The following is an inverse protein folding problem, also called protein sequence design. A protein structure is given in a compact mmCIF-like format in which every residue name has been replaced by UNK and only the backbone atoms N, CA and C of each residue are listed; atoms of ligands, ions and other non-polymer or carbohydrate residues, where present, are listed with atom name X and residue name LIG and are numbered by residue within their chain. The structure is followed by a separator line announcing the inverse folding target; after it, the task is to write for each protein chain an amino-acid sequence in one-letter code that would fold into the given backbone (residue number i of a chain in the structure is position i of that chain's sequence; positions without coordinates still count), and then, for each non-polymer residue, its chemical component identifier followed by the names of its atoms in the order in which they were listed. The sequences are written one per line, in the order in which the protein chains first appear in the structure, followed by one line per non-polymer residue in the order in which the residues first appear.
data_IF_752581577832
#
_entry.id   IF_752581577832
#
_cell.length_a   1.000
_cell.length_b   1.000
_cell.length_c   1.000
_cell.angle_alpha   90.00
_cell.angle_beta   90.00
_cell.angle_gamma   90.00
#
_symmetry.space_group_name_H-M   'P 1'
#
loop_
_entity.id
_entity.type
_entity.pdbx_description
1 polymer ?
#
# COMPACT_ATOMS: atom_id res chain seq x y z
N UNK A 1 21.74 -23.76 8.95
CA UNK A 1 22.82 -23.77 10.18
C UNK A 1 23.53 -21.66 9.74
N UNK A 2 23.43 -21.27 8.89
CA UNK A 2 24.04 -20.11 9.00
C UNK A 2 22.76 -19.38 9.82
N UNK A 3 21.67 -19.19 9.93
CA UNK A 3 20.61 -18.51 10.26
C UNK A 3 20.83 -18.50 11.58
N UNK A 4 20.94 -19.78 12.19
CA UNK A 4 21.38 -20.25 13.73
C UNK A 4 22.60 -19.46 14.34
N UNK A 5 24.11 -19.70 13.06
CA UNK A 5 24.87 -19.13 13.92
C UNK A 5 25.02 -17.28 14.18
N UNK A 6 23.89 -17.22 13.64
CA UNK A 6 23.68 -15.89 13.10
C UNK A 6 23.25 -15.26 14.63
N UNK A 7 21.88 -15.98 15.13
CA UNK A 7 21.43 -15.65 16.44
C UNK A 7 22.17 -15.87 17.52
N UNK A 8 23.27 -17.07 17.26
CA UNK A 8 24.32 -17.29 18.43
C UNK A 8 25.45 -16.36 18.76
N UNK A 9 25.26 -15.16 17.42
CA UNK A 9 26.74 -14.24 17.11
C UNK A 9 27.77 -15.06 17.00
N UNK A 10 28.31 -16.30 16.37
CA UNK A 10 29.34 -17.16 16.02
C UNK A 10 29.61 -16.36 14.65
N UNK A 11 30.33 -15.46 14.88
CA UNK A 11 30.51 -14.85 13.30
C UNK A 11 31.84 -15.60 12.21
N UNK A 12 32.48 -16.48 13.14
CA UNK A 12 33.39 -17.30 12.90
C UNK A 12 32.92 -18.64 11.84
N UNK A 13 32.08 -18.76 12.54
CA UNK A 13 31.01 -20.23 11.84
C UNK A 13 30.05 -20.03 10.59
N UNK A 14 29.79 -18.57 11.23
CA UNK A 14 28.62 -18.03 9.93
C UNK A 14 29.59 -17.37 8.76
N UNK A 15 30.67 -17.23 8.66
CA UNK A 15 31.59 -16.52 7.55
C UNK A 15 31.75 -17.83 6.53
N UNK A 16 32.54 -19.08 7.54
CA UNK A 16 32.79 -20.19 6.69
C UNK A 16 31.32 -20.81 6.28
N UNK A 17 30.42 -21.34 6.65
CA UNK A 17 29.36 -22.06 6.12
C UNK A 17 28.96 -20.79 4.88
N UNK A 18 28.79 -19.56 5.30
CA UNK A 18 27.98 -19.17 4.47
C UNK A 18 29.02 -18.72 2.85
N UNK A 19 30.02 -18.66 3.08
CA UNK A 19 31.00 -18.87 2.02
C UNK A 19 30.69 -19.83 1.36
N UNK A 20 30.29 -21.38 1.82
CA UNK A 20 30.61 -22.76 1.01
C UNK A 20 29.04 -22.83 0.49
N UNK A 21 28.44 -21.93 1.27
CA UNK A 21 27.04 -22.39 0.77
C UNK A 21 26.49 -21.14 -0.25
N UNK A 22 27.60 -20.30 -0.53
CA UNK A 22 27.29 -19.19 -1.42
C UNK A 22 28.03 -19.60 -3.22
N UNK A 23 29.29 -20.35 -2.57
CA UNK A 23 29.93 -20.85 -3.64
C UNK A 23 29.13 -21.77 -4.22
N UNK A 24 28.37 -22.76 -3.25
CA UNK A 24 27.57 -24.14 -3.55
C UNK A 24 26.91 -23.77 -4.87
N UNK A 25 25.95 -22.80 -4.67
CA UNK A 25 25.11 -22.19 -5.42
C UNK A 25 25.23 -21.15 -6.25
N UNK A 26 26.43 -20.92 -6.23
CA UNK A 26 27.14 -20.46 -8.18
C UNK A 26 27.29 -21.49 -8.43
N UNK A 27 27.95 -22.40 -8.36
CA UNK A 27 28.61 -23.58 -8.81
C UNK A 27 27.67 -24.41 -9.59
N UNK A 28 26.17 -24.27 -9.11
CA UNK A 28 25.09 -25.44 -9.50
C UNK A 28 23.88 -24.25 -9.81
N UNK A 29 23.76 -23.17 -10.05
CA UNK A 29 22.98 -22.42 -10.43
C UNK A 29 21.66 -22.30 -9.22
N UNK A 30 21.93 -22.43 -8.27
CA UNK A 30 20.79 -22.51 -6.91
C UNK A 30 21.10 -20.69 -6.46
N UNK A 31 21.21 -19.97 -7.44
CA UNK A 31 20.46 -18.58 -6.84
C UNK A 31 18.72 -18.72 -6.73
N UNK A 32 17.87 -19.33 -7.24
CA UNK A 32 16.79 -18.89 -7.34
C UNK A 32 16.25 -19.78 -6.15
N UNK A 33 17.07 -20.30 -4.94
CA UNK A 33 16.71 -20.55 -3.97
C UNK A 33 16.71 -19.44 -2.90
N UNK A 34 17.33 -18.23 -3.23
CA UNK A 34 18.02 -17.34 -2.37
C UNK A 34 16.58 -15.87 -2.98
N UNK A 35 16.01 -15.92 -4.04
CA UNK A 35 15.22 -14.93 -4.94
C UNK A 35 14.02 -15.85 -5.47
N UNK A 36 13.52 -16.55 -4.96
CA UNK A 36 11.93 -16.93 -5.45
C UNK A 36 11.66 -17.79 -4.06
N UNK A 37 10.24 -18.27 -3.66
CA UNK A 37 9.64 -19.02 -3.07
C UNK A 37 9.80 -20.28 -3.81
N UNK A 38 10.17 -21.18 -3.14
CA UNK A 38 10.31 -22.66 -3.57
C UNK A 38 9.80 -23.58 -2.67
N UNK A 39 9.50 -24.76 -2.85
CA UNK A 39 9.13 -25.85 -1.97
C UNK A 39 9.88 -26.77 -1.26
N UNK A 40 11.17 -26.11 -1.37
CA UNK A 40 12.64 -26.74 -0.54
C UNK A 40 13.53 -25.42 0.41
N UNK A 41 12.54 -24.08 -0.71
CA UNK A 41 13.23 -23.00 0.30
C UNK A 41 12.76 -22.37 1.46
N UNK A 42 12.99 -21.54 2.04
CA UNK A 42 12.39 -20.75 3.26
C UNK A 42 10.92 -20.11 2.49
N UNK A 43 9.69 -20.04 3.40
CA UNK A 43 8.36 -19.33 3.21
C UNK A 43 8.59 -18.39 1.76
N UNK A 44 9.91 -17.10 2.94
CA UNK A 44 9.90 -16.27 2.05
C UNK A 44 11.53 -16.54 2.14
N UNK A 45 11.58 -15.57 0.85
CA UNK A 45 13.19 -15.96 0.67
C UNK A 45 14.29 -14.57 1.03
N UNK A 46 13.41 -13.22 1.55
CA UNK A 46 13.70 -12.50 2.08
C UNK A 46 14.07 -12.78 3.84
N UNK A 47 14.08 -13.54 4.24
CA UNK A 47 14.52 -14.39 5.59
C UNK A 47 16.16 -14.80 5.27
N UNK A 48 16.57 -14.87 3.90
CA UNK A 48 17.97 -14.72 3.64
C UNK A 48 18.71 -13.37 3.71
N UNK A 49 17.77 -12.46 3.29
CA UNK A 49 18.35 -11.10 3.11
C UNK A 49 19.76 -10.57 4.20
N UNK A 50 19.66 -10.67 5.49
CA UNK A 50 20.16 -10.42 6.40
C UNK A 50 21.38 -11.03 6.04
N UNK A 51 21.59 -12.76 5.59
CA UNK A 51 23.09 -13.47 5.09
C UNK A 51 23.53 -12.91 4.15
N UNK A 52 23.05 -12.50 2.95
CA UNK A 52 23.50 -12.08 1.96
C UNK A 52 23.99 -10.35 2.09
N UNK A 53 23.33 -9.73 3.29
CA UNK A 53 24.25 -8.57 3.42
C UNK A 53 25.23 -8.54 3.91
N UNK A 54 25.14 -9.80 4.73
CA UNK A 54 26.52 -9.85 5.94
C UNK A 54 27.31 -10.35 5.09
N UNK A 55 27.27 -11.32 3.97
CA UNK A 55 28.11 -11.76 3.12
C UNK A 55 28.99 -10.81 2.17
N UNK A 56 28.09 -9.71 1.61
CA UNK A 56 28.65 -8.58 0.67
C UNK A 56 29.49 -7.43 2.09
N UNK A 57 29.20 -7.41 2.62
CA UNK A 57 29.49 -6.29 3.80
C UNK A 57 30.71 -6.70 4.98
N UNK A 58 30.74 -7.96 4.94
CA UNK A 58 31.96 -8.63 5.83
C UNK A 58 33.41 -8.32 5.49
N UNK A 59 34.26 -7.58 6.38
CA UNK A 59 35.37 -7.52 6.03
C UNK A 59 36.38 -8.68 5.51
N UNK A 60 35.86 -9.95 6.11
CA UNK A 60 36.53 -11.26 5.75
C UNK A 60 36.20 -11.62 4.60
N UNK A 61 34.93 -11.53 4.11
CA UNK A 61 34.17 -12.25 2.72
C UNK A 61 34.70 -11.04 2.08
N UNK A 62 34.54 -9.50 2.12
CA UNK A 62 33.83 -8.98 1.22
C UNK A 62 34.71 -8.92 -0.22
N UNK A 63 36.08 -9.64 -0.81
CA UNK A 63 36.87 -9.62 -1.57
C UNK A 63 36.44 -10.88 -1.98
N UNK A 64 35.38 -12.37 -1.70
CA UNK A 64 35.47 -13.29 -2.13
C UNK A 64 34.42 -13.31 -3.07
N UNK A 65 34.40 -14.57 -4.14
CA UNK A 65 33.52 -14.89 -4.94
C UNK A 65 32.40 -14.95 -4.51
N UNK A 66 32.00 -15.24 -3.02
CA UNK A 66 30.95 -15.37 -2.01
C UNK A 66 30.22 -13.93 -1.86
N UNK A 67 31.21 -13.25 -2.01
CA UNK A 67 30.47 -11.42 -1.46
C UNK A 67 29.97 -10.92 -2.99
N UNK A 68 30.77 -11.44 -3.67
CA UNK A 68 29.98 -10.61 -5.65
C UNK A 68 28.95 -11.79 -5.69
N UNK A 69 28.78 -12.49 -5.12
CA UNK A 69 27.51 -13.34 -5.83
C UNK A 69 26.39 -13.19 -4.44
N UNK A 70 26.43 -12.94 -3.50
CA UNK A 70 25.63 -12.10 -2.54
C UNK A 70 24.91 -10.91 -3.18
N UNK A 71 25.49 -10.15 -3.65
CA UNK A 71 25.70 -8.95 -4.02
C UNK A 71 24.29 -8.82 -5.38
N UNK A 72 25.20 -10.08 -6.47
CA UNK A 72 24.10 -10.18 -7.34
C UNK A 72 22.73 -10.96 -7.26
N UNK A 73 22.80 -11.53 -5.93
CA UNK A 73 21.26 -11.70 -5.54
C UNK A 73 20.53 -10.91 -5.09
N UNK A 74 21.18 -9.90 -4.05
CA UNK A 74 20.51 -8.59 -3.54
C UNK A 74 19.97 -7.75 -4.30
N UNK A 75 20.76 -7.91 -5.65
CA UNK A 75 20.13 -6.98 -6.78
C UNK A 75 19.51 -7.35 -7.70
N UNK A 76 19.23 -9.08 -7.25
CA UNK A 76 18.04 -9.59 -8.24
C UNK A 76 16.57 -9.39 -7.57
N UNK A 77 16.86 -9.33 -6.48
CA UNK A 77 15.99 -8.72 -5.53
C UNK A 77 15.57 -7.63 -5.16
N UNK A 78 16.18 -5.89 -6.13
CA UNK A 78 15.86 -5.32 -5.65
C UNK A 78 16.45 -4.13 -4.66
N UNK A 79 17.76 -4.85 -3.56
CA UNK A 79 17.83 -4.71 -2.14
C UNK A 79 19.04 -4.37 -2.29
N UNK A 80 20.16 -4.34 -3.15
CA UNK A 80 21.55 -3.81 -3.60
C UNK A 80 21.54 -2.44 -2.59
N UNK A 81 20.92 -1.91 -2.51
CA UNK A 81 21.05 -0.17 -2.01
C UNK A 81 21.27 -0.31 -0.54
N UNK A 82 20.66 -1.66 0.04
CA UNK A 82 20.17 -1.60 1.93
C UNK A 82 21.35 -2.07 2.33
N UNK A 83 21.62 -1.19 3.64
CA UNK A 83 22.37 -1.91 4.69
C UNK A 83 22.09 -2.67 5.38
N UNK A 84 20.70 -2.31 6.14
CA UNK A 84 19.96 -3.72 6.59
C UNK A 84 18.72 -3.57 6.85
N UNK A 85 18.26 -5.33 6.82
CA UNK A 85 17.04 -5.82 6.52
C UNK A 85 16.63 -6.57 7.64
N UNK A 86 15.80 -6.54 8.38
CA UNK A 86 15.33 -7.65 9.20
C UNK A 86 15.12 -9.18 9.00
N UNK A 87 14.96 -9.51 7.63
CA UNK A 87 14.46 -10.97 6.83
C UNK A 87 13.40 -10.63 6.44
N UNK A 88 12.33 -9.75 6.70
CA UNK A 88 11.02 -9.69 6.17
C UNK A 88 10.58 -8.06 5.35
N UNK A 89 9.75 -8.19 4.58
CA UNK A 89 8.77 -7.25 3.93
C UNK A 89 7.55 -6.89 5.00
N UNK A 90 7.59 -5.46 5.18
CA UNK A 90 6.62 -4.78 5.43
C UNK A 90 5.37 -4.87 4.70
N UNK A 91 4.23 -5.56 4.89
CA UNK A 91 2.88 -5.42 4.29
C UNK A 91 2.16 -4.49 4.83
N UNK A 92 1.64 -3.06 4.28
CA UNK A 92 0.73 -2.63 4.98
C UNK A 92 -0.61 -1.89 4.60
N UNK A 93 -1.54 -2.03 4.95
CA UNK A 93 -3.13 -2.05 4.36
C UNK A 93 -3.47 -0.56 5.19
N UNK A 94 -3.32 0.27 4.26
CA UNK A 94 -4.37 1.88 4.37
C UNK A 94 -5.24 2.00 3.99
N UNK A 95 -6.22 1.84 3.18
CA UNK A 95 -6.88 1.98 1.93
C UNK A 95 -8.31 0.73 2.35
N UNK A 96 -9.08 1.50 3.91
CA UNK A 96 -9.76 0.79 4.64
C UNK A 96 -9.49 0.46 5.82
N UNK A 97 -9.66 -0.57 6.49
CA UNK A 97 -8.88 -0.84 8.13
C UNK A 97 -7.45 -0.32 7.94
N UNK A 98 -6.95 -0.09 8.62
CA UNK A 98 -5.74 -0.13 8.90
C UNK A 98 -5.07 -1.81 9.19
N UNK A 99 -4.16 -2.38 8.41
CA UNK A 99 -3.34 -3.95 9.08
C UNK A 99 -1.65 -3.34 8.42
N UNK A 100 -1.27 -4.45 9.60
CA UNK A 100 0.37 -4.23 9.12
C UNK A 100 0.67 -5.89 9.28
N UNK A 101 1.52 -6.19 8.72
CA UNK A 101 2.41 -7.42 8.50
C UNK A 101 3.43 -7.34 8.48
N UNK A 102 4.69 -7.96 9.01
CA UNK A 102 5.87 -8.20 9.21
C UNK A 102 6.37 -9.73 8.51
N UNK A 103 6.31 -10.06 6.77
CA UNK A 103 6.46 -10.77 6.10
C UNK A 103 5.41 -11.13 6.16
N UNK A 104 5.43 -12.67 6.98
CA UNK A 104 3.52 -13.65 6.80
C UNK A 104 2.75 -13.46 7.66
N UNK A 105 3.69 -12.88 9.22
CA UNK A 105 2.80 -12.10 10.68
C UNK A 105 2.08 -11.42 10.38
N UNK A 106 1.07 -11.73 11.00
CA UNK A 106 -0.14 -9.82 10.93
C UNK A 106 0.92 -9.44 12.41
N UNK A 107 0.64 -8.09 12.64
CA UNK A 107 1.05 -7.19 13.24
C UNK A 107 -0.31 -6.92 14.52
N UNK A 108 -0.32 -7.74 15.53
CA UNK A 108 -1.75 -7.42 16.84
C UNK A 108 -1.58 -6.00 17.29
N UNK A 109 -3.00 -5.37 17.38
CA UNK A 109 -3.25 -4.24 17.88
C UNK A 109 -2.63 -4.06 19.01
N UNK A 110 -2.43 -5.06 20.20
CA UNK A 110 -1.65 -5.22 21.21
C UNK A 110 -0.37 -4.65 21.16
N UNK A 111 0.43 -5.03 20.09
CA UNK A 111 1.82 -4.70 20.04
C UNK A 111 2.02 -3.62 19.68
N UNK A 112 1.06 -2.31 19.37
CA UNK A 112 1.38 -1.12 19.68
C UNK A 112 1.76 -0.17 20.71
N UNK A 113 1.14 -1.06 21.96
CA UNK A 113 1.43 -0.21 23.31
C UNK A 113 0.66 0.51 23.69
N UNK A 114 1.13 1.67 22.43
CA UNK A 114 0.54 3.25 22.37
C UNK A 114 -0.18 3.66 21.12
N UNK A 115 -1.52 4.28 21.28
CA UNK A 115 -1.88 4.91 20.05
C UNK A 115 -1.14 5.58 19.35
N UNK A 116 -0.36 7.00 19.89
CA UNK A 116 0.23 7.61 19.02
C UNK A 116 1.47 7.14 18.57
N UNK A 117 2.20 6.05 18.73
CA UNK A 117 2.70 5.11 18.19
C UNK A 117 2.47 4.65 16.52
N UNK A 118 1.46 4.62 16.63
CA UNK A 118 0.64 3.70 15.61
C UNK A 118 0.21 5.06 14.43
N UNK A 119 -0.61 6.12 15.15
CA UNK A 119 -0.40 7.71 14.68
C UNK A 119 0.58 8.08 14.09
N UNK A 120 2.07 7.73 14.56
CA UNK A 120 3.04 8.47 14.06
C UNK A 120 3.59 7.55 12.76
N UNK A 121 2.78 6.37 12.69
CA UNK A 121 3.67 5.57 11.47
C UNK A 121 2.53 6.07 10.41
N UNK A 122 0.94 6.23 10.64
CA UNK A 122 0.38 7.12 9.50
C UNK A 122 0.74 8.18 9.23
N UNK A 123 1.00 9.04 10.54
CA UNK A 123 2.00 10.64 9.73
C UNK A 123 2.78 10.14 8.67
N UNK A 124 3.57 9.19 9.00
CA UNK A 124 4.97 8.56 7.60
C UNK A 124 4.61 8.30 6.84
N UNK A 125 3.27 7.26 6.60
CA UNK A 125 2.35 7.22 5.21
C UNK A 125 2.47 8.28 4.27
N UNK A 126 1.32 9.10 5.10
CA UNK A 126 0.85 10.20 4.63
C UNK A 126 1.55 10.95 3.75
N UNK A 127 3.03 11.19 5.02
CA UNK A 127 4.14 11.87 3.59
C UNK A 127 5.34 11.18 3.69
N UNK A 128 5.04 9.79 3.23
CA UNK A 128 6.24 9.00 2.61
C UNK A 128 7.68 9.44 1.61
N UNK A 129 6.99 10.42 1.16
CA UNK A 129 8.04 10.97 0.03
C UNK A 129 8.79 12.68 0.79
N UNK A 130 8.59 12.46 2.02
CA UNK A 130 8.80 13.40 2.75
C UNK A 130 9.32 13.33 4.45
N UNK A 131 10.66 13.70 4.74
CA UNK A 131 11.14 13.73 5.73
C UNK A 131 10.60 15.06 6.92
N UNK A 132 9.68 14.71 8.15
CA UNK A 132 9.04 16.28 8.52
C UNK A 132 9.97 15.98 9.91
N UNK A 133 10.24 17.51 9.82
CA UNK A 133 10.43 18.20 11.26
C UNK A 133 10.01 17.84 12.84
N UNK A 134 10.38 17.53 13.00
CA UNK A 134 10.19 16.90 14.60
C UNK A 134 9.29 18.26 15.16
N UNK A 135 9.31 18.96 15.51
CA UNK A 135 8.05 19.96 15.83
C UNK A 135 7.25 19.69 15.13
N UNK A 136 6.85 19.80 14.11
CA UNK A 136 6.24 19.77 12.57
C UNK A 136 5.23 18.20 13.11
N UNK A 137 6.22 17.04 13.36
CA UNK A 137 5.23 15.92 14.03
C UNK A 137 4.56 16.14 15.58
N UNK A 138 4.94 16.85 16.42
CA UNK A 138 4.54 17.06 17.28
C UNK A 138 3.10 18.08 17.26
N UNK A 139 3.35 19.36 16.42
CA UNK A 139 2.15 19.98 16.30
C UNK A 139 0.88 19.30 15.99
N UNK A 140 1.31 18.28 14.72
CA UNK A 140 0.06 17.53 14.34
C UNK A 140 -0.52 16.51 15.58
N UNK A 141 0.34 16.01 16.31
CA UNK A 141 0.06 14.56 16.40
C UNK A 141 -0.35 15.04 17.84
N UNK A 142 0.61 16.18 18.78
CA UNK A 142 0.14 16.17 20.34
C UNK A 142 -0.23 17.82 20.50
N UNK A 143 -1.09 18.49 19.72
CA UNK A 143 -1.38 19.91 19.52
C UNK A 143 -1.52 20.06 20.78
N UNK A 144 -2.19 19.51 22.04
CA UNK A 144 -2.83 19.99 23.31
C UNK A 144 -1.37 19.70 24.37
N UNK A 145 0.05 19.31 23.95
CA UNK A 145 0.68 19.14 24.37
C UNK A 145 1.50 20.70 24.50
N UNK A 146 2.50 21.18 25.72
CA UNK A 146 3.58 22.18 25.74
C UNK A 146 4.51 21.34 25.09
N UNK A 147 5.46 22.28 24.22
CA UNK A 147 6.30 22.11 23.36
C UNK A 147 7.67 20.60 23.62
N UNK A 148 8.23 21.03 25.67
CA UNK A 148 8.74 20.11 25.95
C UNK A 148 7.94 18.52 26.23
N UNK A 149 6.74 18.67 26.37
CA UNK A 149 5.96 17.59 26.87
C UNK A 149 5.73 16.63 25.48
N UNK A 150 5.32 17.01 24.37
CA UNK A 150 4.89 16.52 23.15
C UNK A 150 6.80 16.24 22.91
N UNK A 151 7.86 16.58 22.60
CA UNK A 151 9.44 16.00 22.18
C UNK A 151 9.50 14.81 23.07
N UNK A 152 8.66 14.70 24.63
CA UNK A 152 9.31 13.51 24.79
C UNK A 152 8.05 12.37 24.63
N UNK A 153 7.40 12.84 24.74
CA UNK A 153 6.00 11.96 24.01
C UNK A 153 6.12 11.39 22.08
N UNK A 154 6.82 11.93 21.59
CA UNK A 154 7.45 11.24 20.53
C UNK A 154 8.86 10.75 20.67
N UNK A 155 9.72 11.03 21.59
CA UNK A 155 10.99 10.03 21.56
C UNK A 155 9.99 8.50 21.92
N UNK A 156 9.20 8.89 23.23
CA UNK A 156 9.33 7.18 22.84
C UNK A 156 8.09 6.52 21.92
N UNK A 157 7.11 7.57 21.34
CA UNK A 157 6.26 7.05 20.40
C UNK A 157 7.51 6.28 18.95
N UNK A 158 8.23 6.86 18.76
CA UNK A 158 9.13 6.77 17.58
C UNK A 158 9.79 5.51 18.33
N UNK A 159 10.45 5.73 19.47
CA UNK A 159 11.10 4.31 19.86
C UNK A 159 10.20 3.11 19.59
N UNK A 160 8.98 3.09 20.10
CA UNK A 160 7.69 1.72 20.37
C UNK A 160 7.72 1.75 18.59
N UNK A 161 7.69 2.52 18.09
CA UNK A 161 7.30 2.41 16.56
C UNK A 161 8.51 1.26 15.75
N UNK A 162 9.83 2.07 16.42
CA UNK A 162 10.87 1.27 15.72
C UNK A 162 10.95 -0.17 16.51
N UNK A 163 10.59 -0.55 17.63
CA UNK A 163 10.28 -1.75 17.97
C UNK A 163 9.54 -2.79 17.48
N UNK A 164 7.93 -1.94 16.60
CA UNK A 164 6.83 -2.96 16.18
C UNK A 164 7.06 -3.19 14.72
N UNK A 165 8.12 -2.41 14.18
CA UNK A 165 8.20 -2.41 12.96
C UNK A 165 9.89 -3.33 12.86
N UNK A 166 10.68 -3.39 14.01
CA UNK A 166 11.74 -4.49 13.96
C UNK A 166 11.93 -4.95 15.23
N UNK A 167 11.35 -5.85 16.04
CA UNK A 167 11.37 -6.55 17.35
C UNK A 167 13.11 -6.91 17.43
N UNK A 168 13.42 -7.50 16.65
CA UNK A 168 15.01 -8.20 16.99
C UNK A 168 16.07 -7.36 16.52
N UNK A 169 15.50 -6.15 15.90
CA UNK A 169 16.72 -5.15 15.91
C UNK A 169 17.94 -4.71 16.55
N UNK A 170 18.37 -5.11 16.76
CA UNK A 170 20.06 -4.10 18.01
C UNK A 170 19.66 -2.82 18.13
N UNK A 171 20.28 -2.52 19.18
CA UNK A 171 19.93 -1.03 19.63
C UNK A 171 20.54 0.06 18.16
N UNK A 172 22.21 0.01 18.66
CA UNK A 172 22.54 0.41 17.81
C UNK A 172 22.60 0.62 16.19
N UNK A 173 21.47 -0.38 15.67
CA UNK A 173 21.68 -0.80 14.10
C UNK A 173 20.58 0.10 13.28
N UNK A 174 21.07 0.65 12.42
CA UNK A 174 19.91 1.71 11.97
C UNK A 174 19.01 0.84 12.01
N UNK A 175 17.59 1.60 11.50
CA UNK A 175 16.37 0.43 11.02
C UNK A 175 16.58 0.51 9.25
N UNK A 176 15.43 -0.54 9.29
CA UNK A 176 15.79 -0.67 7.89
C UNK A 176 14.09 -0.21 7.21
N UNK A 177 13.75 0.41 8.17
CA UNK A 177 11.89 1.25 7.86
C UNK A 177 12.13 3.11 7.63
N UNK A 178 12.50 3.28 9.39
CA UNK A 178 12.32 4.72 9.38
C UNK A 178 13.71 4.95 9.68
N UNK A 179 14.18 6.29 9.35
CA UNK A 179 14.85 7.48 9.16
C UNK A 179 14.76 8.58 10.22
N UNK A 180 16.22 8.87 11.01
CA UNK A 180 16.21 10.04 11.25
C UNK A 180 17.35 10.47 11.17
N UNK A 181 17.11 12.00 10.15
CA UNK A 181 17.98 12.75 9.59
C UNK A 181 17.81 14.24 10.25
N UNK A 182 19.17 14.26 11.51
CA UNK A 182 19.38 15.40 12.64
C UNK A 182 17.99 15.53 13.43
N UNK A 183 16.89 16.53 12.68
CA UNK A 183 15.87 16.74 13.10
C UNK A 183 14.43 16.64 12.53
N UNK A 184 14.66 15.76 10.96
CA UNK A 184 13.86 15.57 10.60
C UNK A 184 13.75 14.01 10.23
N UNK A 185 12.81 13.43 10.78
CA UNK A 185 12.05 11.91 10.67
C UNK A 185 11.05 11.41 9.65
N UNK A 186 10.98 10.28 8.95
CA UNK A 186 9.87 9.54 8.30
C UNK A 186 10.22 7.90 7.82
N UNK A 187 10.07 7.78 6.73
CA UNK A 187 9.74 6.59 6.02
C UNK A 187 11.75 6.42 5.52
N UNK A 188 12.29 5.33 5.50
CA UNK A 188 13.41 5.31 4.27
C UNK A 188 12.44 5.19 2.62
N UNK A 189 13.19 5.90 1.96
CA UNK A 189 12.66 5.93 0.79
C UNK A 189 13.21 4.41 -0.17
N UNK A 190 13.92 3.99 0.46
CA UNK A 190 14.55 2.63 -0.19
C UNK A 190 13.93 1.38 0.59
N UNK A 191 12.83 1.62 1.93
CA UNK A 191 12.39 0.45 2.54
C UNK A 191 11.67 -0.68 1.92
N UNK A 192 11.99 -1.87 1.97
CA UNK A 192 11.43 -2.91 1.77
C UNK A 192 10.06 -3.02 2.24
N UNK A 193 9.36 -2.11 1.87
CA UNK A 193 7.68 -2.04 2.29
C UNK A 193 6.85 -2.38 0.88
N UNK A 194 5.65 -3.16 1.43
CA UNK A 194 4.33 -2.40 0.22
C UNK A 194 2.95 -2.08 1.15
N UNK A 195 2.94 -1.20 0.60
CA UNK A 195 1.18 -0.78 0.38
C UNK A 195 0.47 -0.96 -0.40
N UNK A 196 -0.51 -0.69 -0.35
CA UNK A 196 -1.81 -0.71 -0.92
C UNK A 196 -2.22 0.36 -1.16
N UNK A 197 -1.93 1.50 -0.85
CA UNK A 197 -2.19 3.27 -1.84
C UNK A 197 -1.44 3.48 -2.64
N UNK A 198 -0.50 2.84 -2.35
CA UNK A 198 0.97 3.05 -3.49
C UNK A 198 0.35 2.17 -4.46
N UNK A 199 0.19 0.56 -4.10
CA UNK A 199 -0.19 -0.55 -5.33
C UNK A 199 -1.59 0.15 -6.28
N UNK A 200 -2.41 0.79 -5.83
CA UNK A 200 -3.76 1.53 -6.25
C UNK A 200 -3.07 2.21 -7.07
N UNK A 201 -2.41 3.47 -6.63
CA UNK A 201 -1.72 4.37 -7.69
C UNK A 201 -0.64 3.83 -8.74
N UNK A 202 -0.18 2.99 -8.79
CA UNK A 202 0.85 2.01 -9.69
C UNK A 202 0.22 1.60 -10.68
N UNK A 203 -1.50 1.08 -10.40
CA UNK A 203 -2.35 0.09 -10.79
C UNK A 203 -3.11 0.97 -11.77
N UNK A 204 -3.39 2.14 -11.22
CA UNK A 204 -4.46 3.33 -12.25
C UNK A 204 -3.13 4.16 -12.92
N UNK A 205 -2.08 4.29 -12.97
CA UNK A 205 -0.89 4.74 -14.03
C UNK A 205 -0.64 3.75 -14.74
N UNK A 206 -0.46 2.56 -14.65
CA UNK A 206 -0.64 1.13 -15.74
C UNK A 206 -1.37 1.36 -16.75
N UNK A 207 -2.60 1.62 -15.89
CA UNK A 207 -4.03 1.52 -16.76
C UNK A 207 -4.05 2.72 -18.29
N UNK A 208 -3.54 3.74 -17.75
CA UNK A 208 -3.38 5.08 -18.51
C UNK A 208 -2.39 4.73 -19.08
N UNK A 209 -1.06 4.26 -18.84
CA UNK A 209 -0.43 4.14 -20.24
C UNK A 209 -0.90 3.17 -21.18
N UNK A 210 -1.53 2.24 -21.01
CA UNK A 210 -2.16 1.47 -21.52
C UNK A 210 -3.49 1.60 -22.02
N UNK A 211 -4.70 2.29 -21.62
CA UNK A 211 -6.02 3.10 -22.22
C UNK A 211 -5.56 3.66 -23.79
N UNK A 212 -5.05 3.82 -24.26
CA UNK A 212 -5.10 4.19 -26.23
C UNK A 212 -4.44 2.66 -27.07
N UNK A 213 -4.05 1.73 -26.40
CA UNK A 213 -3.39 0.87 -27.16
C UNK A 213 -4.14 -0.50 -27.10
N UNK A 214 -4.12 -0.59 -25.64
CA UNK A 214 -4.49 -2.04 -24.81
C UNK A 214 -5.42 -2.00 -24.15
N UNK A 215 -6.90 -1.00 -24.43
CA UNK A 215 -7.85 -0.93 -23.71
C UNK A 215 -8.13 -2.56 -22.97
N UNK A 216 -8.57 -3.61 -23.12
CA UNK A 216 -8.68 -4.62 -22.40
C UNK A 216 -7.67 -4.89 -21.02
N UNK A 217 -6.36 -4.63 -21.52
CA UNK A 217 -5.03 -4.98 -20.41
C UNK A 217 -5.20 -3.48 -19.62
N UNK A 218 -5.76 -2.25 -20.30
CA UNK A 218 -5.79 -1.01 -19.29
C UNK A 218 -7.09 -1.51 -18.11
N UNK A 219 -8.19 -1.97 -18.81
CA UNK A 219 -9.16 -2.48 -17.59
C UNK A 219 -9.25 -3.70 -16.51
N UNK A 220 -8.29 -4.55 -17.17
CA UNK A 220 -7.26 -5.59 -16.02
C UNK A 220 -6.50 -4.62 -14.84
N UNK A 221 -5.65 -3.68 -15.16
CA UNK A 221 -5.17 -3.02 -14.07
C UNK A 221 -6.13 -2.17 -13.91
N UNK A 222 -6.89 -1.55 -14.18
CA UNK A 222 -8.33 0.02 -12.93
C UNK A 222 -8.84 -1.35 -12.22
N UNK A 223 -9.21 -2.63 -12.71
CA UNK A 223 -10.01 -3.69 -11.79
C UNK A 223 -9.48 -3.98 -10.67
N UNK A 224 -7.47 -4.10 -10.70
CA UNK A 224 -6.84 -4.40 -9.87
C UNK A 224 -7.21 -3.28 -9.24
N UNK A 225 -6.41 -2.18 -9.40
CA UNK A 225 -6.94 -0.64 -8.72
C UNK A 225 -7.96 -0.87 -7.68
N UNK A 226 -9.04 -1.10 -7.96
CA UNK A 226 -10.62 -1.24 -7.19
C UNK A 226 -10.61 -2.16 -6.46
N UNK A 227 -10.08 -2.88 -6.59
CA UNK A 227 -9.85 -4.31 -5.67
C UNK A 227 -9.03 -3.98 -4.57
N UNK A 228 -8.07 -3.14 -4.86
CA UNK A 228 -7.21 -2.78 -3.67
C UNK A 228 -7.95 -1.47 -2.55
N UNK A 229 -9.06 -0.73 -3.23
CA UNK A 229 -9.94 -0.14 -2.58
C UNK A 229 -10.50 -0.48 -1.44
N UNK A 230 -10.70 -1.01 0.05
CA UNK A 230 -11.42 -1.51 0.41
C UNK A 230 -12.47 -0.41 1.26
N UNK A 231 -11.47 0.47 1.50
CA UNK A 231 -12.38 1.84 2.21
C UNK A 231 -11.41 3.36 2.14
N UNK A 232 -11.77 4.28 2.78
CA UNK A 232 -10.93 5.58 2.96
C UNK A 232 -9.62 5.38 3.41
N UNK A 233 -8.90 5.98 3.09
CA UNK A 233 -7.37 6.24 3.63
C UNK A 233 -7.50 6.44 4.63
N UNK A 234 -6.85 5.64 5.79
CA UNK A 234 -6.97 5.77 7.29
C UNK A 234 -8.36 6.32 7.28
N UNK A 235 -9.38 4.96 7.39
CA UNK A 235 -10.53 5.55 7.97
C UNK A 235 -10.76 5.52 9.41
N UNK A 236 -9.51 5.19 10.27
CA UNK A 236 -9.96 5.52 11.35
C UNK A 236 -9.75 6.83 12.18
N UNK A 237 -9.26 7.91 11.49
CA UNK A 237 -9.02 9.47 11.30
C UNK A 237 -10.17 10.04 10.68
N UNK A 238 -11.07 10.12 10.57
CA UNK A 238 -12.08 10.78 9.97
C UNK A 238 -11.63 12.50 9.65
N UNK A 239 -11.53 12.87 11.34
CA UNK A 239 -11.11 14.15 11.06
C UNK A 239 -9.62 14.62 11.37
N UNK A 240 -8.76 13.82 10.96
CA UNK A 240 -7.46 14.29 11.45
C UNK A 240 -7.11 14.97 9.81
N UNK A 241 -6.49 16.09 9.90
CA UNK A 241 -6.70 16.99 9.00
C UNK A 241 -5.29 16.31 8.11
N UNK A 242 -3.64 16.57 9.05
CA UNK A 242 -2.86 15.93 8.38
C UNK A 242 -3.13 14.77 7.59
N UNK A 243 -4.32 13.50 7.47
CA UNK A 243 -4.63 12.89 6.39
C UNK A 243 -5.38 13.17 5.26
N UNK A 244 -6.50 14.42 5.67
CA UNK A 244 -7.40 14.88 4.74
C UNK A 244 -7.05 14.89 3.24
N UNK A 245 -6.48 15.89 3.54
CA UNK A 245 -5.72 15.41 1.39
C UNK A 245 -5.74 14.56 0.82
N UNK A 246 -4.76 13.97 0.92
CA UNK A 246 -4.52 12.29 1.00
C UNK A 246 -5.00 11.45 0.12
N UNK A 247 -6.81 11.76 1.43
CA UNK A 247 -7.99 10.66 1.52
C UNK A 247 -8.34 11.31 0.02
N UNK A 248 -8.94 12.76 0.10
CA UNK A 248 -9.49 13.32 -0.51
C UNK A 248 -9.15 12.98 -1.86
N UNK A 249 -7.73 12.76 -2.11
CA UNK A 249 -7.32 12.39 -3.22
C UNK A 249 -7.06 11.37 -4.14
N UNK A 250 -7.13 10.51 -3.15
CA UNK A 250 -7.24 8.53 -2.84
C UNK A 250 -8.88 8.14 -3.55
N UNK A 251 -9.66 8.92 -2.57
CA UNK A 251 -10.96 8.66 -3.35
C UNK A 251 -11.67 9.15 -4.54
N UNK A 252 -11.10 10.32 -4.95
CA UNK A 252 -11.52 11.17 -5.90
C UNK A 252 -11.03 10.42 -7.32
N UNK A 253 -9.57 10.07 -7.24
CA UNK A 253 -8.93 9.31 -7.83
C UNK A 253 -9.47 7.81 -8.11
N UNK A 254 -10.15 6.65 -6.67
CA UNK A 254 -10.54 6.07 -7.31
C UNK A 254 -12.45 6.04 -7.97
N UNK A 255 -13.00 7.32 -7.36
CA UNK A 255 -13.97 7.69 -8.07
C UNK A 255 -14.30 7.77 -9.58
N UNK A 256 -13.37 8.17 -10.19
CA UNK A 256 -13.22 8.04 -12.14
C UNK A 256 -12.80 7.13 -12.15
N UNK A 257 -12.18 6.08 -11.88
CA UNK A 257 -10.99 4.94 -11.86
C UNK A 257 -12.39 4.11 -12.04
N UNK A 258 -13.79 4.08 -11.61
CA UNK A 258 -14.34 3.12 -11.41
C UNK A 258 -15.43 3.53 -11.94
N UNK A 259 -15.81 4.84 -12.47
CA UNK A 259 -16.30 5.70 -13.73
C UNK A 259 -16.06 5.13 -14.68
N UNK A 260 -14.96 5.30 -15.13
CA UNK A 260 -14.24 4.73 -16.62
C UNK A 260 -14.23 3.45 -16.94
N UNK A 261 -14.21 2.23 -15.69
CA UNK A 261 -14.22 0.95 -15.80
C UNK A 261 -15.73 1.00 -16.25
N UNK A 262 -16.79 1.66 -15.35
CA UNK A 262 -17.81 1.43 -15.36
C UNK A 262 -18.87 1.84 -17.02
N UNK A 263 -18.09 2.87 -17.38
CA UNK A 263 -18.68 3.32 -18.97
C UNK A 263 -18.02 2.62 -19.91
N UNK A 264 -16.59 1.69 -19.74
CA UNK A 264 -16.20 0.77 -20.77
C UNK A 264 -17.02 -0.22 -20.63
N UNK A 265 -17.38 -1.01 -19.48
CA UNK A 265 -18.78 -2.09 -19.66
C UNK A 265 -19.91 -1.79 -20.17
N UNK A 266 -20.42 -0.71 -19.50
CA UNK A 266 -21.45 -0.01 -20.78
C UNK A 266 -21.32 -0.45 -22.21
N UNK A 267 -20.09 0.13 -23.12
CA UNK A 267 -19.46 -0.02 -24.15
C UNK A 267 -19.41 -1.45 -24.65
N UNK A 268 -19.22 -2.27 -23.74
CA UNK A 268 -18.82 -3.72 -24.11
C UNK A 268 -20.12 -4.55 -24.03
N UNK A 269 -21.38 -3.96 -23.86
CA UNK A 269 -22.64 -4.50 -23.16
C UNK A 269 -22.41 -5.79 -22.20
N UNK A 270 -21.42 -5.10 -21.20
CA UNK A 270 -21.52 -6.53 -20.05
C UNK A 270 -22.43 -5.45 -18.63
N UNK A 271 -23.47 -5.15 -19.16
CA UNK A 271 -24.56 -4.62 -18.25
C UNK A 271 -24.43 -4.89 -16.91
N UNK A 272 -24.50 -6.20 -16.33
CA UNK A 272 -24.29 -6.81 -15.18
C UNK A 272 -23.13 -6.19 -13.97
N UNK A 273 -22.41 -5.93 -14.74
CA UNK A 273 -21.06 -5.66 -14.44
C UNK A 273 -21.05 -3.92 -14.18
N UNK A 274 -21.20 -3.36 -15.40
CA UNK A 274 -21.42 -2.18 -15.27
C UNK A 274 -22.66 -1.67 -13.72
N UNK A 275 -23.25 -2.14 -13.51
CA UNK A 275 -24.09 -1.89 -12.75
C UNK A 275 -23.18 -2.15 -11.48
N UNK A 276 -22.80 -3.43 -11.09
CA UNK A 276 -22.14 -3.73 -10.11
C UNK A 276 -20.99 -2.68 -9.49
N UNK A 277 -20.07 -2.25 -10.46
CA UNK A 277 -19.27 -1.32 -10.46
C UNK A 277 -19.95 0.24 -10.14
N UNK A 278 -21.00 0.44 -10.82
CA UNK A 278 -21.68 1.75 -10.25
C UNK A 278 -22.81 1.73 -9.24
N UNK A 279 -22.80 0.40 -8.97
CA UNK A 279 -23.48 0.53 -6.92
C UNK A 279 -22.02 0.94 -6.04
N UNK A 280 -21.01 -0.07 -6.18
CA UNK A 280 -19.35 0.26 -5.63
C UNK A 280 -19.20 1.46 -5.14
N UNK A 281 -19.56 2.50 -6.21
CA UNK A 281 -19.08 3.91 -6.90
C UNK A 281 -19.72 4.77 -5.50
N UNK A 282 -21.24 4.76 -5.91
CA UNK A 282 -22.22 5.06 -5.12
C UNK A 282 -22.18 4.37 -3.72
N UNK A 283 -21.80 3.75 -2.85
CA UNK A 283 -21.57 3.24 -2.01
C UNK A 283 -20.38 4.19 -1.02
N UNK A 284 -19.76 4.81 -2.02
CA UNK A 284 -18.72 5.79 -1.29
C UNK A 284 -18.90 7.06 -1.78
N UNK A 285 -19.58 7.61 -2.86
CA UNK A 285 -19.99 8.96 -3.26
C UNK A 285 -21.36 8.79 -4.03
N UNK A 286 -22.45 8.64 -3.17
CA UNK A 286 -23.91 8.72 -3.29
C UNK A 286 -24.68 10.13 -4.01
N UNK A 287 -23.54 10.95 -4.34
CA UNK A 287 -23.75 12.13 -5.09
C UNK A 287 -23.39 11.80 -6.64
N UNK A 288 -22.47 10.70 -6.89
CA UNK A 288 -22.02 10.75 -7.87
C UNK A 288 -23.05 10.46 -9.54
N UNK A 289 -23.28 11.22 -10.09
CA UNK A 289 -24.44 11.40 -11.16
C UNK A 289 -24.65 10.61 -12.13
N UNK A 290 -22.94 10.30 -12.51
CA UNK A 290 -22.64 9.58 -13.66
C UNK A 290 -22.76 8.42 -13.50
N UNK A 291 -22.63 7.72 -11.81
CA UNK A 291 -22.99 5.83 -12.02
C UNK A 291 -24.74 6.05 -11.64
N UNK A 292 -25.54 6.61 -11.21
CA UNK A 292 -26.74 6.45 -11.69
C UNK A 292 -27.37 6.19 -13.57
N UNK A 293 -26.29 6.95 -14.35
CA UNK A 293 -26.87 7.06 -15.62
C UNK A 293 -25.83 5.55 -15.73
N UNK A 294 -25.35 5.19 -15.74
CA UNK A 294 -25.03 3.82 -15.79
C UNK A 294 -25.64 2.59 -15.63
N UNK A 295 -26.18 2.89 -14.53
CA UNK A 295 -27.45 2.29 -13.66
C UNK A 295 -28.43 2.38 -15.01
N UNK A 296 -29.22 3.34 -15.02
CA UNK A 296 -30.09 3.56 -16.14
C UNK A 296 -30.28 2.85 -16.98
N UNK A 297 -28.74 2.97 -17.89
CA UNK A 297 -28.69 2.88 -19.61
C UNK A 297 -28.88 1.32 -19.20
N UNK A 298 -28.16 0.29 -18.21
CA UNK A 298 -28.02 -0.95 -17.99
C UNK A 298 -29.22 -1.43 -18.08
N UNK A 299 -30.06 -1.07 -16.78
CA UNK A 299 -31.18 -1.46 -16.48
C UNK A 299 -31.84 -1.51 -17.87
N UNK A 300 -32.23 -0.31 -18.69
CA UNK A 300 -33.09 -0.48 -19.59
C UNK A 300 -32.78 -1.35 -20.80
N UNK A 301 -31.37 -1.96 -21.09
CA UNK A 301 -30.93 -2.81 -21.66
C UNK A 301 -31.13 -4.25 -21.75
N UNK A 302 -31.02 -4.23 -20.31
CA UNK A 302 -31.46 -5.61 -19.59
C UNK A 302 -33.23 -5.81 -19.91
N UNK A 303 -33.88 -4.74 -20.05
CA UNK A 303 -35.77 -4.94 -20.14
C UNK A 303 -35.98 -4.39 -18.98
N UNK A 304 -35.21 -3.98 -17.47
CA UNK A 304 -35.84 -3.60 -16.53
C UNK A 304 -36.23 -2.58 -16.02
N UNK A 305 -37.02 -1.89 -17.21
CA UNK A 305 -37.30 -0.25 -17.38
C UNK A 305 -37.70 0.63 -15.79
N UNK A 306 -38.25 -0.68 -15.15
CA UNK A 306 -38.62 -0.34 -13.28
C UNK A 306 -37.51 0.16 -12.66
N UNK A 307 -36.32 -0.64 -12.53
CA UNK A 307 -35.44 -0.73 -11.90
C UNK A 307 -34.15 0.51 -12.72
N UNK A 308 -34.52 1.22 -13.91
CA UNK A 308 -33.88 2.23 -15.07
C UNK A 308 -34.36 3.37 -13.97
N UNK A 309 -35.50 3.69 -13.77
CA UNK A 309 -36.64 4.97 -13.78
C UNK A 309 -36.40 5.43 -11.87
N UNK A 310 -36.05 3.94 -11.07
CA UNK A 310 -36.30 3.59 -9.90
C UNK A 310 -34.26 4.05 -9.71
N UNK A 311 -33.31 4.04 -10.61
CA UNK A 311 -32.08 4.54 -10.22
C UNK A 311 -32.16 5.78 -10.58
N UNK A 312 -32.90 6.29 -11.24
CA UNK A 312 -33.38 7.92 -11.15
C UNK A 312 -33.72 8.83 -10.64
N UNK A 313 -34.83 8.25 -9.47
CA UNK A 313 -35.39 8.19 -8.84
C UNK A 313 -34.59 8.67 -7.10
N UNK A 314 -33.33 7.64 -7.16
CA UNK A 314 -33.02 7.83 -5.86
C UNK A 314 -31.35 8.77 -6.02
N UNK A 315 -31.33 9.00 -7.34
CA UNK A 315 -30.45 9.68 -8.07
C UNK A 315 -30.51 11.29 -7.74
N UNK A 316 -31.93 11.78 -7.76
CA UNK A 316 -32.76 12.94 -7.75
C UNK A 316 -33.02 13.43 -6.37
N UNK A 317 -33.36 12.14 -5.64
CA UNK A 317 -33.56 12.32 -4.00
C UNK A 317 -32.08 12.73 -3.63
N UNK A 318 -31.45 11.85 -3.85
CA UNK A 318 -30.12 12.03 -3.31
C UNK A 318 -29.30 13.42 -3.13
N UNK A 319 -29.10 13.69 -4.81
CA UNK A 319 -28.51 15.37 -5.25
C UNK A 319 -29.50 16.30 -4.33
N UNK A 320 -30.44 16.39 -4.17
CA UNK A 320 -31.75 17.30 -3.76
C UNK A 320 -31.73 17.09 -2.10
N UNK A 321 -31.06 16.54 -1.19
CA UNK A 321 -31.02 15.73 -0.23
C UNK A 321 -29.85 16.35 0.47
N UNK A 322 -28.71 16.30 -0.64
CA UNK A 322 -27.68 16.72 -0.02
C UNK A 322 -26.63 17.78 -0.63
N UNK A 323 -27.32 18.24 -1.63
CA UNK A 323 -26.53 19.12 -2.24
C UNK A 323 -27.21 20.18 -2.77
N UNK A 324 -29.21 19.92 -2.44
CA UNK A 324 -29.49 20.88 -2.81
C UNK A 324 -30.10 20.87 -4.17
N UNK A 325 -29.74 20.13 -5.24
CA UNK A 325 -29.24 20.93 -6.40
C UNK A 325 -30.41 19.80 -7.28
N UNK A 326 -31.14 19.86 -8.50
CA UNK A 326 -31.47 18.80 -9.35
C UNK A 326 -30.30 17.96 -10.36
N UNK A 327 -30.85 17.14 -10.74
CA UNK A 327 -30.00 16.08 -11.62
C UNK A 327 -29.83 16.94 -12.88
N UNK A 328 -28.32 16.95 -13.49
CA UNK A 328 -28.31 17.76 -14.56
C UNK A 328 -29.21 17.34 -16.06
N UNK A 329 -29.14 17.53 -16.72
CA UNK A 329 -30.13 17.99 -17.73
C UNK A 329 -29.83 16.43 -18.99
N UNK A 330 -28.26 15.85 -18.77
CA UNK A 330 -28.36 14.65 -19.18
C UNK A 330 -29.25 13.36 -18.86
N UNK A 331 -29.22 13.47 -17.74
CA UNK A 331 -29.98 12.28 -16.77
C UNK A 331 -31.46 12.68 -16.99
N UNK A 332 -31.73 13.49 -17.13
CA UNK A 332 -33.17 14.11 -16.79
C UNK A 332 -33.80 13.55 -18.24
N UNK A 333 -33.09 14.20 -19.60
CA UNK A 333 -33.02 13.11 -20.69
C UNK A 333 -33.04 11.77 -20.77
N UNK A 334 -32.05 11.53 -20.68
CA UNK A 334 -32.16 9.80 -20.21
C UNK A 334 -32.97 9.62 -19.60
N UNK A 335 -33.90 9.64 -19.27
CA UNK A 335 -35.67 9.18 -18.52
C UNK A 335 -36.09 9.55 -19.16
N UNK A 336 -36.33 10.64 -20.15
CA UNK A 336 -37.31 10.57 -20.85
C UNK A 336 -37.18 9.70 -22.06
N UNK A 337 -35.93 9.46 -22.69
CA UNK A 337 -35.90 8.43 -23.52
C UNK A 337 -36.43 6.76 -22.82
N UNK A 338 -36.22 6.83 -21.62
CA UNK A 338 -36.54 5.84 -20.81
C UNK A 338 -37.82 5.25 -21.01
N UNK A 339 -38.63 6.36 -20.85
CA UNK A 339 -39.95 6.13 -20.41
C UNK A 339 -40.37 6.66 -21.77
N UNK A 340 -40.25 6.80 -22.97
CA UNK A 340 -40.81 6.67 -24.54
C UNK A 340 -40.83 5.36 -25.03
N UNK A 341 -39.69 4.36 -24.70
CA UNK A 341 -39.31 3.15 -25.34
C UNK A 341 -40.70 2.34 -24.70
#
# INVERSE_FOLDING_TARGET
QALLWRRMDDTARLERDLAALLALAEDNDYGYLFTRKTLMGPPDPRVLVPLLLFARDSESLGRTPAAHYAARLLAQLGLSHLQNHPGYRLRIQTLGSFRLWRGADEVEPAAWERKKSRQLLHLFLTYRETLLEREQIVEMLWPELGTEAGLRDFKIAFSTLSRVLEPDRDRNAPSAYVVRDGSRYGLRDEADLWLDSAAFLDEIAAGDRLWEREREAALACYRRALALYHGDFLQEYPYAEWCSEERERLLTLYLRTAERVADALLAAAAWEEAIAVSQALLTRDDCWEQAYRVQMVAYTELGNRAQAVRAYQRCEARLQQELGVAPMAETVALLEEIRRR
#
